data_IF_377127369368
#
_entry.id   IF_377127369368
#
_cell.length_a   1.000
_cell.length_b   1.000
_cell.length_c   1.000
_cell.angle_alpha   90.00
_cell.angle_beta   90.00
_cell.angle_gamma   90.00
#
_symmetry.space_group_name_H-M   'P 1'
#
loop_
_entity.id
_entity.type
_entity.pdbx_description
1 polymer ?
#
# COMPACT_ATOMS: atom_id res chain seq x y z
N UNK A 1 -16.47 4.80 1.10
CA UNK A 1 -17.23 5.94 0.12
C UNK A 1 -16.23 4.94 -1.41
N UNK A 2 -17.44 5.10 -1.86
CA UNK A 2 -17.64 3.80 -3.60
C UNK A 2 -16.57 5.05 -4.86
N UNK A 3 -15.78 4.44 -5.30
CA UNK A 3 -15.14 5.73 -6.32
C UNK A 3 -15.56 6.18 -7.25
N UNK A 4 -15.89 7.62 -7.35
CA UNK A 4 -16.07 7.54 -8.66
C UNK A 4 -15.33 6.98 -9.97
N UNK A 5 -17.09 6.85 -10.98
CA UNK A 5 -16.40 6.51 -12.01
C UNK A 5 -15.65 7.31 -12.85
N UNK A 6 -15.17 6.37 -13.91
CA UNK A 6 -14.26 6.91 -15.13
C UNK A 6 -14.56 8.11 -15.94
N UNK A 7 -16.26 7.97 -16.02
CA UNK A 7 -16.89 8.84 -17.28
C UNK A 7 -17.47 10.10 -16.19
N UNK A 8 -18.22 9.49 -14.95
CA UNK A 8 -18.19 10.78 -14.11
C UNK A 8 -16.99 11.97 -13.73
N UNK A 9 -15.41 11.00 -14.15
CA UNK A 9 -14.05 12.27 -13.69
C UNK A 9 -13.95 12.59 -15.20
N UNK A 10 -14.55 12.57 -16.04
CA UNK A 10 -14.28 12.64 -17.63
C UNK A 10 -15.02 14.11 -17.59
N UNK A 11 -15.95 13.75 -17.39
CA UNK A 11 -17.36 14.93 -17.13
C UNK A 11 -16.83 16.33 -16.31
N UNK A 12 -16.68 15.53 -14.61
CA UNK A 12 -16.34 16.82 -14.10
C UNK A 12 -15.15 17.73 -14.84
N UNK A 13 -13.77 16.80 -15.02
CA UNK A 13 -13.24 17.97 -15.48
C UNK A 13 -12.81 18.71 -17.03
N UNK A 14 -13.96 18.24 -17.93
CA UNK A 14 -14.69 18.87 -19.02
C UNK A 14 -15.25 19.95 -18.63
N UNK A 15 -16.56 19.77 -17.44
CA UNK A 15 -16.71 20.88 -16.97
C UNK A 15 -16.52 22.11 -16.43
N UNK A 16 -14.97 21.66 -15.71
CA UNK A 16 -14.24 22.26 -14.96
C UNK A 16 -13.35 23.43 -15.98
N UNK A 17 -12.79 22.89 -17.20
CA UNK A 17 -12.15 22.89 -18.31
C UNK A 17 -12.92 24.45 -19.31
N UNK A 18 -14.41 24.41 -18.91
CA UNK A 18 -15.22 25.14 -19.63
C UNK A 18 -15.54 26.39 -18.39
N UNK A 19 -15.23 26.82 -17.72
CA UNK A 19 -15.45 27.21 -16.39
C UNK A 19 -14.21 27.60 -15.62
N UNK A 20 -14.98 29.10 -14.91
CA UNK A 20 -14.10 29.66 -14.42
C UNK A 20 -13.31 28.89 -12.73
N UNK A 21 -12.30 29.85 -12.40
CA UNK A 21 -12.02 28.97 -10.90
C UNK A 21 -12.52 28.07 -10.01
N UNK A 22 -11.47 27.06 -9.59
CA UNK A 22 -12.08 25.64 -9.16
C UNK A 22 -12.83 25.90 -7.68
N UNK A 23 -12.99 26.63 -7.23
CA UNK A 23 -14.22 26.84 -5.87
C UNK A 23 -15.48 26.93 -6.78
N UNK A 24 -15.65 27.59 -7.54
CA UNK A 24 -17.02 27.83 -8.10
C UNK A 24 -17.64 26.89 -8.89
N UNK A 25 -16.58 26.45 -9.72
CA UNK A 25 -16.65 25.35 -10.26
C UNK A 25 -17.35 23.70 -10.04
N UNK A 26 -16.62 23.61 -8.47
CA UNK A 26 -17.31 22.66 -7.45
C UNK A 26 -18.69 22.69 -7.24
N UNK A 27 -19.05 24.08 -6.62
CA UNK A 27 -20.27 24.27 -6.16
C UNK A 27 -21.02 24.02 -7.50
N UNK A 28 -21.12 24.29 -8.71
CA UNK A 28 -21.52 24.38 -9.51
C UNK A 28 -22.25 22.78 -10.19
N UNK A 29 -20.90 22.05 -10.25
CA UNK A 29 -20.42 20.94 -10.25
C UNK A 29 -21.24 19.65 -9.33
N UNK A 30 -21.32 20.01 -8.14
CA UNK A 30 -22.22 19.71 -6.94
C UNK A 30 -23.59 19.55 -6.74
N UNK A 31 -24.26 20.68 -7.70
CA UNK A 31 -26.19 20.76 -7.54
C UNK A 31 -26.17 19.97 -9.12
N UNK A 32 -25.35 20.71 -10.00
CA UNK A 32 -25.46 19.43 -11.52
C UNK A 32 -25.76 18.17 -10.82
N UNK A 33 -24.77 17.52 -10.50
CA UNK A 33 -24.86 16.23 -10.34
C UNK A 33 -25.95 15.84 -8.97
N UNK A 34 -26.83 16.51 -8.04
CA UNK A 34 -27.53 16.76 -6.87
C UNK A 34 -28.90 16.28 -8.10
N UNK A 35 -29.34 17.23 -9.09
CA UNK A 35 -30.18 16.81 -9.93
C UNK A 35 -30.36 15.38 -10.88
N UNK A 36 -28.81 14.88 -11.27
CA UNK A 36 -28.50 13.70 -11.69
C UNK A 36 -28.50 12.59 -10.33
N UNK A 37 -28.95 12.88 -9.34
CA UNK A 37 -29.10 11.87 -8.04
C UNK A 37 -27.97 11.44 -7.70
N UNK A 38 -26.71 11.83 -7.79
CA UNK A 38 -25.13 11.17 -7.91
C UNK A 38 -24.72 12.33 -7.36
N UNK A 39 -24.45 12.09 -5.53
CA UNK A 39 -24.47 12.61 -4.51
C UNK A 39 -22.17 12.66 -4.45
N UNK A 40 -21.64 13.82 -4.99
CA UNK A 40 -20.33 13.69 -4.71
C UNK A 40 -19.82 14.89 -3.69
N UNK A 41 -19.03 14.39 -2.53
CA UNK A 41 -18.46 15.45 -1.77
C UNK A 41 -17.32 16.42 -2.46
N UNK A 42 -17.36 17.63 -2.11
CA UNK A 42 -17.03 18.50 -2.37
C UNK A 42 -15.38 18.36 -1.85
N UNK A 43 -14.85 17.49 -1.12
CA UNK A 43 -13.66 17.57 -0.96
C UNK A 43 -13.26 16.16 -2.23
N UNK A 44 -13.68 15.31 -2.60
CA UNK A 44 -13.87 14.70 -3.69
C UNK A 44 -13.41 15.17 -5.11
N UNK A 45 -14.08 16.62 -5.14
CA UNK A 45 -14.11 16.83 -6.42
C UNK A 45 -12.64 17.79 -6.24
N UNK A 46 -12.71 18.43 -5.33
CA UNK A 46 -11.18 19.37 -5.23
C UNK A 46 -10.23 18.30 -5.35
N UNK A 47 -9.91 17.15 -4.78
CA UNK A 47 -8.73 16.14 -4.29
C UNK A 47 -9.05 15.94 -6.04
N UNK A 48 -10.00 15.63 -6.78
CA UNK A 48 -9.71 15.11 -8.54
C UNK A 48 -9.06 15.97 -9.31
N UNK A 49 -9.78 17.35 -9.20
CA UNK A 49 -9.18 18.53 -9.78
C UNK A 49 -7.67 18.79 -9.77
N UNK A 50 -7.32 18.90 -8.71
CA UNK A 50 -6.37 18.99 -7.95
C UNK A 50 -5.25 17.87 -8.40
N UNK A 51 -5.65 16.43 -8.58
CA UNK A 51 -4.94 15.80 -9.16
C UNK A 51 -4.39 16.07 -10.67
N UNK A 52 -5.61 16.50 -11.14
CA UNK A 52 -5.55 16.82 -12.85
C UNK A 52 -4.93 17.64 -12.96
N UNK A 53 -4.78 18.64 -12.20
CA UNK A 53 -4.12 19.88 -12.21
C UNK A 53 -2.61 19.36 -12.26
N UNK A 54 -2.20 18.74 -11.74
CA UNK A 54 -0.70 18.32 -11.11
C UNK A 54 -0.32 17.16 -12.06
N UNK A 55 -1.02 16.20 -12.28
CA UNK A 55 -1.05 14.95 -13.33
C UNK A 55 -1.20 14.66 -14.36
N UNK A 56 -2.08 15.43 -14.86
CA UNK A 56 -3.26 15.67 -16.09
C UNK A 56 -3.42 14.05 -16.16
N UNK A 57 -4.03 13.43 -15.23
CA UNK A 57 -4.22 12.32 -15.49
C UNK A 57 -5.89 11.77 -14.46
N UNK A 58 -6.91 11.36 -14.93
CA UNK A 58 -7.99 11.18 -14.41
C UNK A 58 -8.45 9.77 -13.70
N UNK A 59 -7.44 8.52 -14.39
CA UNK A 59 -7.31 7.44 -13.81
C UNK A 59 -6.64 7.39 -12.11
N UNK A 60 -7.03 6.23 -11.24
CA UNK A 60 -6.37 6.23 -10.52
C UNK A 60 -4.62 5.96 -10.53
N UNK A 61 -4.04 6.77 -9.26
CA UNK A 61 -2.23 6.85 -9.66
C UNK A 61 -2.15 5.23 -8.77
N UNK A 62 -0.95 4.68 -9.58
CA UNK A 62 -0.34 3.78 -9.07
C UNK A 62 0.13 4.22 -7.58
N UNK A 63 -0.39 2.91 -6.57
CA UNK A 63 -0.26 2.58 -5.42
C UNK A 63 1.45 3.07 -5.42
N UNK A 64 2.13 3.23 -4.52
CA UNK A 64 3.39 3.86 -4.35
C UNK A 64 3.50 2.24 -3.50
N UNK A 65 4.46 1.72 -4.69
CA UNK A 65 5.20 0.42 -4.58
C UNK A 65 5.99 0.45 -3.52
N UNK A 66 5.84 -0.60 -2.19
CA UNK A 66 6.35 -0.57 -1.22
C UNK A 66 7.91 -1.52 -1.15
N UNK A 67 9.01 -1.11 -1.33
CA UNK A 67 10.13 -1.42 -1.58
C UNK A 67 10.43 -2.18 -0.11
N UNK A 68 10.30 -4.13 -0.40
CA UNK A 68 10.81 -4.13 0.90
C UNK A 68 12.22 -4.61 1.53
N UNK A 69 12.14 -4.19 2.63
CA UNK A 69 13.10 -4.33 3.23
C UNK A 69 14.23 -5.72 3.51
N UNK A 70 13.48 -6.56 3.10
CA UNK A 70 14.39 -7.72 2.45
C UNK A 70 14.50 -8.04 1.03
N UNK A 71 15.49 -8.29 0.67
CA UNK A 71 15.61 -8.58 -0.37
C UNK A 71 15.52 -10.26 -0.88
N UNK A 72 14.97 -10.58 -1.93
CA UNK A 72 15.36 -12.19 -2.32
C UNK A 72 16.46 -13.02 -1.44
N UNK A 73 17.77 -12.24 -1.74
CA UNK A 73 19.05 -12.75 -0.95
C UNK A 73 18.91 -13.10 0.35
N UNK A 74 18.19 -12.11 1.17
CA UNK A 74 17.90 -12.63 2.62
C UNK A 74 16.50 -13.25 3.24
N UNK A 75 15.88 -13.65 1.83
CA UNK A 75 15.01 -14.14 2.23
C UNK A 75 15.88 -15.93 2.18
N UNK A 76 16.36 -15.68 1.00
CA UNK A 76 17.23 -17.18 1.17
C UNK A 76 18.19 -17.73 1.94
N UNK A 77 18.90 -16.59 2.62
CA UNK A 77 19.50 -16.81 3.52
C UNK A 77 18.92 -17.31 4.91
N UNK A 78 17.40 -16.69 4.98
CA UNK A 78 16.57 -16.94 6.11
C UNK A 78 16.19 -18.43 6.18
N UNK A 79 16.09 -19.01 4.69
CA UNK A 79 15.46 -19.96 4.39
C UNK A 79 16.28 -21.23 5.12
N UNK A 80 17.59 -21.26 4.20
CA UNK A 80 18.59 -22.09 4.73
C UNK A 80 18.74 -22.26 6.19
N UNK A 81 19.22 -20.45 6.10
CA UNK A 81 19.62 -20.47 8.27
C UNK A 81 18.66 -21.56 9.15
N UNK A 82 17.22 -21.27 8.38
CA UNK A 82 15.72 -22.09 9.45
C UNK A 82 15.83 -23.44 8.82
N UNK A 83 16.25 -23.96 7.41
CA UNK A 83 16.40 -25.53 7.27
C UNK A 83 17.67 -25.96 7.91
N UNK A 84 18.46 -24.90 8.29
CA UNK A 84 20.13 -25.71 8.82
C UNK A 84 19.31 -26.14 10.16
N UNK A 85 18.56 -25.32 11.10
CA UNK A 85 18.57 -25.15 12.55
C UNK A 85 17.05 -25.05 12.62
N UNK A 86 15.38 -25.81 12.64
CA UNK A 86 13.99 -25.35 12.69
C UNK A 86 14.20 -24.82 14.37
N UNK A 87 14.72 -24.65 15.15
CA UNK A 87 15.15 -23.94 16.66
C UNK A 87 15.55 -22.62 16.54
N UNK A 88 16.21 -22.27 15.43
CA UNK A 88 16.44 -21.03 15.17
C UNK A 88 15.74 -19.87 15.54
N UNK A 89 15.90 -19.05 16.14
CA UNK A 89 14.34 -17.78 17.40
C UNK A 89 14.87 -17.11 16.27
N UNK A 90 14.08 -16.11 16.25
CA UNK A 90 14.15 -14.46 14.99
C UNK A 90 14.77 -13.66 15.61
N UNK A 91 14.97 -14.00 16.74
CA UNK A 91 16.91 -13.07 17.67
C UNK A 91 18.23 -13.83 16.95
N UNK A 92 18.50 -14.97 16.89
CA UNK A 92 19.60 -15.75 16.27
C UNK A 92 19.57 -15.08 14.55
N UNK A 93 18.23 -15.24 13.92
CA UNK A 93 18.61 -14.73 12.51
C UNK A 93 18.88 -13.19 12.41
N UNK A 94 18.46 -12.42 13.64
CA UNK A 94 18.80 -11.05 13.46
C UNK A 94 20.15 -10.96 13.60
N UNK A 95 21.10 -11.71 14.31
CA UNK A 95 22.24 -11.05 14.67
C UNK A 95 22.74 -11.89 13.22
N UNK A 96 22.27 -12.75 12.69
CA UNK A 96 23.43 -13.73 11.55
C UNK A 96 23.02 -12.70 10.51
N UNK A 97 21.50 -11.91 10.41
CA UNK A 97 21.53 -11.08 9.02
C UNK A 97 22.11 -9.53 9.67
N UNK A 98 22.73 -9.35 10.38
CA UNK A 98 23.00 -8.11 10.20
C UNK A 98 24.64 -8.15 10.89
N UNK A 99 25.39 -9.00 11.05
CA UNK A 99 26.52 -9.67 10.77
C UNK A 99 26.95 -10.17 9.50
N UNK A 100 26.13 -10.36 8.77
CA UNK A 100 26.31 -11.09 7.43
C UNK A 100 26.12 -9.72 6.46
N UNK A 101 25.66 -8.91 7.00
CA UNK A 101 25.11 -7.56 6.09
C UNK A 101 25.23 -6.15 7.06
N UNK A 102 26.30 -5.78 7.05
CA UNK A 102 26.18 -4.56 7.96
C UNK A 102 25.53 -3.25 8.12
N UNK A 103 24.79 -2.91 6.86
CA UNK A 103 24.20 -1.99 6.36
C UNK A 103 22.35 -2.46 6.54
N UNK A 104 22.38 -3.74 6.76
CA UNK A 104 20.67 -4.11 6.82
C UNK A 104 19.89 -4.24 8.13
N UNK A 105 19.28 -2.33 8.47
CA UNK A 105 18.75 -2.16 9.24
C UNK A 105 17.39 -3.10 9.62
N UNK A 106 16.83 -4.13 10.00
CA UNK A 106 15.86 -4.82 10.35
C UNK A 106 15.33 -4.82 11.73
N UNK A 107 14.41 -5.01 12.33
CA UNK A 107 13.67 -5.45 13.32
C UNK A 107 13.00 -6.82 13.19
N UNK A 108 13.34 -7.55 14.43
CA UNK A 108 12.76 -8.66 15.09
C UNK A 108 11.37 -8.64 14.39
N UNK A 109 10.50 -8.17 14.34
CA UNK A 109 9.20 -8.45 13.66
C UNK A 109 9.16 -8.69 12.03
N UNK A 110 10.20 -7.80 11.37
CA UNK A 110 9.99 -7.83 10.06
C UNK A 110 11.03 -9.61 10.04
N UNK A 111 11.62 -9.94 10.66
CA UNK A 111 12.41 -11.59 10.56
C UNK A 111 10.97 -11.96 10.99
N UNK A 112 10.33 -11.99 11.78
CA UNK A 112 8.92 -12.98 11.77
C UNK A 112 7.94 -12.93 10.56
N UNK A 113 7.54 -11.49 10.34
CA UNK A 113 6.78 -12.08 8.86
C UNK A 113 7.54 -12.45 7.68
N UNK A 114 8.87 -12.25 7.80
CA UNK A 114 9.96 -13.01 6.53
C UNK A 114 9.54 -14.18 6.30
N UNK A 115 9.73 -14.72 8.16
CA UNK A 115 9.39 -16.46 8.23
C UNK A 115 8.43 -16.84 8.02
N UNK A 116 6.74 -16.06 7.79
CA UNK A 116 6.04 -16.50 7.52
C UNK A 116 5.36 -16.17 6.05
N UNK A 117 6.02 -15.24 5.07
CA UNK A 117 6.21 -15.22 4.28
C UNK A 117 6.80 -16.49 3.08
N UNK A 118 8.07 -17.08 3.74
CA UNK A 118 8.44 -18.40 3.37
C UNK A 118 7.55 -19.41 3.73
N UNK A 119 6.68 -19.40 4.57
CA UNK A 119 5.67 -20.65 4.99
C UNK A 119 6.00 -21.09 5.95
N UNK A 120 6.96 -20.68 7.14
CA UNK A 120 7.59 -21.22 8.12
C UNK A 120 6.55 -20.99 9.31
N UNK A 121 5.94 -21.77 9.75
CA UNK A 121 4.82 -21.59 11.00
C UNK A 121 5.48 -22.27 12.30
N UNK A 122 5.54 -21.57 13.19
CA UNK A 122 5.96 -21.91 14.49
C UNK A 122 5.56 -23.41 15.14
N UNK A 123 5.93 -24.25 15.03
CA UNK A 123 4.93 -25.59 15.34
C UNK A 123 5.70 -25.76 16.75
N UNK A 124 4.73 -25.55 17.39
CA UNK A 124 4.84 -25.68 19.27
C UNK A 124 5.21 -27.09 19.32
N UNK A 125 5.76 -27.92 20.27
CA UNK A 125 6.49 -29.23 20.46
C UNK A 125 5.00 -29.48 21.09
N UNK A 126 3.78 -30.77 20.27
CA UNK A 126 3.37 -31.48 20.91
C UNK A 126 3.59 -32.46 21.87
N UNK A 127 3.42 -31.56 23.42
CA UNK A 127 4.11 -31.85 24.42
C UNK A 127 2.94 -33.35 25.00
N UNK A 128 3.47 -34.08 24.44
CA UNK A 128 3.10 -35.06 25.39
C UNK A 128 2.95 -35.76 26.57
N UNK A 129 2.36 -35.21 27.15
CA UNK A 129 2.69 -35.68 29.20
C UNK A 129 2.74 -36.85 28.88
N UNK A 130 3.70 -37.67 28.93
CA UNK A 130 3.86 -39.22 29.18
C UNK A 130 2.92 -39.43 30.77
#
# INVERSE_FOLDING_TARGET
MPRLSLELRRLIVTLCQNGSSVKDTCTCISCWLSDGRVIVSHTSLYKLLKKYKKKRTLGDLSRATVVPMLNEEHLVFIDIAIAENDETTSTKLLELLTDKWLTLQVSKPTIKRARKKLGWVETRPNYCQL
#
